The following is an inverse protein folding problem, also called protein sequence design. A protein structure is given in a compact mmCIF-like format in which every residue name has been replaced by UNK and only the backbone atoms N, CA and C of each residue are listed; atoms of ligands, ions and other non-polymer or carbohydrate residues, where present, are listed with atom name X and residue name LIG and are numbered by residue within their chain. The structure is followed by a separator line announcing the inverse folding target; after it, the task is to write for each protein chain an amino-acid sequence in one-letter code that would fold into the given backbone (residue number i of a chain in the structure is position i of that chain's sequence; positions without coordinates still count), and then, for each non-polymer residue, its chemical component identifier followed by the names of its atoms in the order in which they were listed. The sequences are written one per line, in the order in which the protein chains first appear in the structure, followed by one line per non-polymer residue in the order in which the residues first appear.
data_IF_512047826144
#
_entry.id   IF_512047826144
#
_cell.length_a   1.000
_cell.length_b   1.000
_cell.length_c   1.000
_cell.angle_alpha   90.00
_cell.angle_beta   90.00
_cell.angle_gamma   90.00
#
_symmetry.space_group_name_H-M   'P 1'
#
loop_
_entity.id
_entity.type
_entity.pdbx_description
1 polymer ?
#
# COMPACT_ATOMS: atom_id res chain seq x y z
N UNK A 1 -41.84 110.15 -34.52
CA UNK A 1 -42.12 109.22 -33.17
C UNK A 1 -42.47 107.66 -33.96
N UNK A 2 -43.16 107.04 -34.84
CA UNK A 2 -43.50 106.00 -35.13
C UNK A 2 -42.34 104.81 -35.57
N UNK A 3 -41.47 105.88 -36.51
CA UNK A 3 -40.42 105.07 -36.71
C UNK A 3 -39.65 104.29 -35.82
N UNK A 4 -38.92 105.32 -34.98
CA UNK A 4 -38.26 105.44 -33.98
C UNK A 4 -38.60 104.12 -32.76
N UNK A 5 -39.97 103.89 -32.35
CA UNK A 5 -40.39 103.52 -31.73
C UNK A 5 -40.23 101.85 -32.19
N UNK A 6 -40.51 101.93 -33.94
CA UNK A 6 -40.70 100.47 -35.01
C UNK A 6 -39.12 100.00 -34.62
N UNK A 7 -37.91 100.40 -34.97
CA UNK A 7 -36.66 100.31 -34.42
C UNK A 7 -36.43 100.08 -33.01
N UNK A 8 -36.68 100.75 -32.31
CA UNK A 8 -36.31 100.21 -30.91
C UNK A 8 -37.37 98.57 -30.39
N UNK A 9 -38.50 98.39 -30.53
CA UNK A 9 -39.17 97.30 -30.76
C UNK A 9 -38.60 96.33 -31.46
N UNK A 10 -37.74 96.34 -32.72
CA UNK A 10 -37.08 95.18 -33.57
C UNK A 10 -36.13 95.26 -32.97
N UNK A 11 -35.20 96.05 -32.67
CA UNK A 11 -34.06 96.03 -31.76
C UNK A 11 -34.04 94.85 -30.56
N UNK A 12 -35.21 95.34 -29.84
CA UNK A 12 -35.57 94.64 -28.36
C UNK A 12 -35.75 92.84 -28.64
N UNK A 13 -35.99 92.81 -29.62
CA UNK A 13 -36.70 91.77 -30.08
C UNK A 13 -35.76 90.98 -30.67
N UNK A 14 -35.12 91.21 -31.55
CA UNK A 14 -33.62 90.63 -32.12
C UNK A 14 -32.49 90.27 -30.48
N UNK A 15 -32.49 91.29 -30.03
CA UNK A 15 -31.87 91.09 -28.42
C UNK A 15 -32.69 90.35 -27.56
N UNK A 16 -33.40 90.31 -27.97
CA UNK A 16 -34.28 89.18 -26.64
C UNK A 16 -34.00 87.90 -26.93
N UNK A 17 -33.95 87.63 -28.36
CA UNK A 17 -33.87 86.16 -29.64
C UNK A 17 -31.96 86.13 -29.37
N UNK A 18 -31.38 86.57 -29.69
CA UNK A 18 -29.98 86.88 -29.93
C UNK A 18 -29.88 86.04 -27.60
N UNK A 19 -30.21 86.60 -27.09
CA UNK A 19 -29.93 85.92 -25.82
C UNK A 19 -30.93 84.69 -25.47
N UNK A 20 -31.89 84.83 -26.25
CA UNK A 20 -32.56 82.95 -26.00
C UNK A 20 -31.89 82.06 -26.23
N UNK A 21 -31.01 82.42 -27.90
CA UNK A 21 -30.04 81.29 -28.51
C UNK A 21 -29.13 81.01 -27.90
N UNK A 22 -28.12 81.88 -27.06
CA UNK A 22 -27.31 82.18 -26.53
C UNK A 22 -27.15 81.28 -25.28
N UNK A 23 -28.47 81.34 -24.52
CA UNK A 23 -28.36 80.92 -23.31
C UNK A 23 -29.29 79.06 -23.94
N UNK A 24 -29.72 78.98 -24.56
CA UNK A 24 -30.01 77.52 -25.22
C UNK A 24 -28.89 77.14 -25.72
N UNK A 25 -27.82 77.50 -26.47
CA UNK A 25 -26.62 77.00 -26.66
C UNK A 25 -25.77 76.72 -25.34
N UNK A 26 -25.66 77.55 -23.96
CA UNK A 26 -25.32 77.33 -23.57
C UNK A 26 -25.66 76.19 -22.67
N UNK A 27 -26.77 75.89 -22.50
CA UNK A 27 -27.74 74.96 -21.69
C UNK A 27 -27.67 73.75 -22.58
N UNK A 28 -27.25 73.46 -23.84
CA UNK A 28 -26.75 72.06 -24.81
C UNK A 28 -25.40 72.12 -24.10
N UNK A 29 -24.71 73.23 -24.17
CA UNK A 29 -23.21 72.67 -24.03
C UNK A 29 -22.94 72.08 -22.03
N UNK A 30 -23.97 72.96 -21.03
CA UNK A 30 -23.97 72.17 -19.85
C UNK A 30 -24.60 70.48 -20.03
N UNK A 31 -25.31 70.49 -20.96
CA UNK A 31 -25.84 69.02 -20.78
C UNK A 31 -24.65 67.97 -21.43
N UNK A 32 -23.75 69.01 -22.58
CA UNK A 32 -23.23 67.84 -23.19
C UNK A 32 -21.75 67.37 -22.09
N UNK A 33 -21.52 68.34 -21.71
CA UNK A 33 -20.59 68.68 -20.88
C UNK A 33 -20.68 67.68 -18.95
N UNK A 34 -21.73 67.84 -18.80
CA UNK A 34 -22.44 66.48 -17.88
C UNK A 34 -22.49 65.10 -18.09
N UNK A 35 -23.23 65.12 -19.36
CA UNK A 35 -23.17 63.66 -19.72
C UNK A 35 -21.32 63.23 -20.24
N UNK A 36 -20.78 64.01 -20.29
CA UNK A 36 -19.11 63.54 -20.58
C UNK A 36 -18.50 63.19 -19.21
N UNK A 37 -18.49 64.35 -18.35
CA UNK A 37 -18.62 63.78 -16.88
C UNK A 37 -19.02 62.53 -16.46
N UNK A 38 -20.34 62.03 -16.27
CA UNK A 38 -20.71 61.01 -16.29
C UNK A 38 -20.50 59.77 -16.71
N UNK A 39 -19.75 59.87 -18.16
CA UNK A 39 -19.53 58.56 -18.58
C UNK A 39 -17.97 58.18 -18.15
N UNK A 40 -17.54 59.64 -18.41
CA UNK A 40 -15.90 59.53 -17.68
C UNK A 40 -15.82 58.95 -16.13
N UNK A 41 -16.73 59.61 -15.06
CA UNK A 41 -17.25 58.84 -13.88
C UNK A 41 -17.74 57.33 -13.48
N UNK A 42 -18.39 56.84 -14.46
CA UNK A 42 -19.04 55.42 -14.77
C UNK A 42 -17.77 54.72 -15.29
N UNK A 43 -16.60 55.20 -16.29
CA UNK A 43 -15.54 54.53 -17.07
C UNK A 43 -14.48 53.92 -15.88
N UNK A 44 -14.35 55.47 -15.18
CA UNK A 44 -13.67 55.49 -13.72
C UNK A 44 -13.89 54.16 -12.53
N UNK A 45 -15.45 54.83 -12.47
CA UNK A 45 -15.62 53.49 -11.47
C UNK A 45 -15.65 52.15 -11.70
N UNK A 46 -16.11 51.86 -13.40
CA UNK A 46 -15.50 50.55 -13.92
C UNK A 46 -14.13 49.77 -13.71
N UNK A 47 -13.16 50.51 -14.34
CA UNK A 47 -12.10 50.58 -13.64
C UNK A 47 -11.26 50.31 -12.20
N UNK A 48 -12.04 51.29 -11.38
CA UNK A 48 -11.22 50.49 -10.39
C UNK A 48 -12.33 49.11 -9.50
N UNK A 49 -13.69 48.70 -10.10
CA UNK A 49 -13.52 47.70 -9.82
C UNK A 49 -12.97 46.45 -10.73
N UNK A 50 -12.76 46.73 -11.71
CA UNK A 50 -11.57 45.46 -12.05
C UNK A 50 -10.43 45.64 -11.80
N UNK A 51 -9.86 46.77 -11.08
CA UNK A 51 -8.25 46.85 -10.50
C UNK A 51 -8.82 46.33 -8.98
N UNK A 52 -9.56 46.11 -8.29
CA UNK A 52 -9.93 45.83 -7.03
C UNK A 52 -10.11 43.96 -7.33
N UNK A 53 -11.10 44.10 -8.43
CA UNK A 53 -11.27 42.10 -8.73
C UNK A 53 -9.87 41.85 -8.93
N UNK A 54 -8.91 41.92 -9.78
CA UNK A 54 -7.88 41.66 -10.35
C UNK A 54 -6.97 41.76 -8.53
N UNK A 55 -6.76 42.17 -8.26
CA UNK A 55 -6.23 42.33 -7.05
C UNK A 55 -6.08 41.28 -6.08
N UNK A 56 -7.63 41.45 -5.86
CA UNK A 56 -8.08 40.45 -4.95
C UNK A 56 -7.73 38.65 -5.39
N UNK A 57 -8.10 38.36 -6.65
CA UNK A 57 -7.29 37.38 -7.39
C UNK A 57 -6.18 37.54 -8.05
N UNK A 58 -4.78 38.35 -7.28
CA UNK A 58 -3.75 37.74 -7.66
C UNK A 58 -3.39 37.39 -6.04
N UNK A 59 -4.06 38.18 -4.93
CA UNK A 59 -3.96 37.65 -3.47
C UNK A 59 -4.11 36.19 -3.29
N UNK A 60 -4.93 35.60 -4.24
CA UNK A 60 -5.61 34.32 -3.99
C UNK A 60 -4.76 33.37 -4.17
N UNK A 61 -3.80 33.54 -5.66
CA UNK A 61 -3.06 33.11 -6.65
C UNK A 61 -1.80 32.90 -5.54
N UNK A 62 -1.26 33.87 -4.89
CA UNK A 62 0.06 34.28 -4.30
C UNK A 62 -0.40 33.19 -2.96
N UNK A 63 -1.42 32.96 -1.96
CA UNK A 63 -2.31 32.33 -1.48
C UNK A 63 -1.96 30.51 -1.47
N UNK A 64 -2.27 30.55 -2.97
CA UNK A 64 -2.17 29.07 -3.10
C UNK A 64 -1.07 28.65 -3.52
N UNK A 65 -0.27 29.25 -4.07
CA UNK A 65 0.98 29.24 -4.20
C UNK A 65 1.95 28.64 -3.10
N UNK A 66 1.89 29.98 -2.20
CA UNK A 66 2.71 29.30 -0.88
C UNK A 66 2.08 28.05 -0.61
N UNK A 67 0.84 27.99 -0.48
CA UNK A 67 0.06 26.66 0.42
C UNK A 67 0.71 25.14 -0.37
N UNK A 68 0.81 25.62 -1.50
CA UNK A 68 1.45 24.28 -2.45
C UNK A 68 2.62 23.88 -2.37
N UNK A 69 3.53 24.81 -2.16
CA UNK A 69 5.06 25.39 -1.82
C UNK A 69 5.56 24.45 -0.39
N UNK A 70 4.15 24.84 0.90
CA UNK A 70 4.50 24.38 2.13
C UNK A 70 4.28 22.84 2.01
N UNK A 71 3.44 22.02 1.59
CA UNK A 71 2.70 21.18 1.44
C UNK A 71 3.94 20.31 0.09
N UNK A 72 4.91 20.94 -0.80
CA UNK A 72 5.97 20.37 -0.90
C UNK A 72 6.96 20.21 -0.24
N UNK A 73 7.30 21.02 0.50
CA UNK A 73 8.54 20.97 1.26
C UNK A 73 8.37 19.87 2.43
N UNK A 74 7.37 19.65 2.72
CA UNK A 74 6.87 18.33 3.69
C UNK A 74 6.80 17.47 3.17
N UNK A 75 6.82 16.90 1.50
CA UNK A 75 6.66 15.18 0.92
C UNK A 75 8.09 14.90 1.52
N UNK A 76 9.14 15.42 1.13
CA UNK A 76 9.90 14.49 1.49
C UNK A 76 10.50 13.68 2.62
N UNK A 77 9.83 14.33 3.96
CA UNK A 77 10.02 13.90 4.64
C UNK A 77 9.19 12.26 4.77
N UNK A 78 7.69 12.32 3.82
CA UNK A 78 6.83 11.33 4.30
C UNK A 78 7.39 10.66 2.79
N UNK A 79 8.47 10.83 2.34
CA UNK A 79 9.03 9.33 0.99
C UNK A 79 9.95 8.93 2.29
N UNK A 80 10.56 9.51 2.84
CA UNK A 80 11.56 8.69 3.31
C UNK A 80 11.12 7.46 4.92
N UNK A 81 9.74 7.92 5.31
CA UNK A 81 9.07 6.91 6.00
C UNK A 81 8.75 6.09 4.70
N UNK A 82 8.66 6.13 4.33
CA UNK A 82 7.18 4.97 3.13
C UNK A 82 8.72 3.89 2.92
N UNK A 83 9.72 4.51 2.96
CA UNK A 83 11.18 4.05 2.67
C UNK A 83 11.47 3.02 3.67
N UNK A 84 11.53 3.43 4.76
CA UNK A 84 11.41 3.16 6.39
C UNK A 84 10.59 1.94 6.48
N UNK A 85 9.39 2.42 6.61
CA UNK A 85 8.10 1.34 6.21
C UNK A 85 8.53 -0.09 5.33
N UNK A 86 9.00 0.51 4.12
CA UNK A 86 9.41 -0.77 3.00
C UNK A 86 10.53 -1.62 3.71
N UNK A 87 11.32 -1.41 4.40
CA UNK A 87 12.05 -2.14 4.83
C UNK A 87 12.05 -2.88 6.11
N UNK A 88 10.77 -2.17 7.02
CA UNK A 88 10.10 -3.30 7.99
C UNK A 88 9.13 -3.86 7.24
N UNK A 89 8.47 -3.91 6.35
CA UNK A 89 7.69 -4.71 6.35
C UNK A 89 8.09 -5.96 5.23
N UNK A 90 10.00 -5.75 4.57
CA UNK A 90 10.63 -6.40 4.48
C UNK A 90 10.76 -7.70 5.26
N UNK A 91 11.60 -7.24 6.55
CA UNK A 91 11.82 -7.62 7.70
C UNK A 91 11.03 -8.32 8.00
N UNK A 92 9.43 -8.00 7.78
CA UNK A 92 8.46 -9.17 8.67
C UNK A 92 8.09 -9.95 7.12
N UNK A 93 8.39 -10.38 6.30
CA UNK A 93 8.08 -11.24 5.71
C UNK A 93 8.44 -12.99 6.00
N UNK A 94 6.89 -13.14 6.26
CA UNK A 94 7.32 -14.86 7.52
C UNK A 94 7.43 -14.89 8.21
N UNK A 95 7.83 -13.64 9.11
CA UNK A 95 7.13 -13.12 10.45
C UNK A 95 5.74 -13.22 11.03
N UNK A 96 5.06 -11.87 10.49
CA UNK A 96 3.89 -11.69 10.90
C UNK A 96 3.05 -10.83 9.54
N UNK A 97 1.77 -10.94 9.49
CA UNK A 97 0.90 -10.58 9.16
C UNK A 97 0.52 -9.10 8.57
N UNK A 98 1.41 -8.71 7.54
CA UNK A 98 1.21 -7.11 7.72
C UNK A 98 0.04 -6.67 6.25
N UNK A 99 -0.80 -7.39 6.13
CA UNK A 99 -2.14 -7.01 5.23
C UNK A 99 -2.50 -5.52 5.26
N UNK A 100 -2.89 -5.58 6.74
CA UNK A 100 -3.69 -4.13 7.75
C UNK A 100 -2.94 -3.58 7.35
N UNK A 101 -1.40 -3.31 7.72
CA UNK A 101 -0.51 -2.48 7.57
C UNK A 101 -0.11 -1.64 6.61
N UNK A 102 0.22 -2.74 5.34
CA UNK A 102 0.07 -2.48 3.86
C UNK A 102 -1.20 -1.36 3.33
N UNK A 103 -2.61 -1.90 4.01
CA UNK A 103 -3.81 -0.98 3.68
C UNK A 103 -3.38 0.03 4.22
N UNK A 104 -3.08 0.45 5.71
CA UNK A 104 -2.93 1.64 6.13
C UNK A 104 -2.49 2.92 5.53
N UNK A 105 -1.25 1.93 5.03
CA UNK A 105 0.10 2.99 4.56
C UNK A 105 -0.08 3.71 2.95
N UNK A 106 -1.20 2.43 2.26
CA UNK A 106 -2.00 2.82 1.23
C UNK A 106 -2.57 4.05 0.73
N UNK A 107 -3.64 4.01 2.03
CA UNK A 107 -4.46 5.10 2.62
C UNK A 107 -4.04 6.35 2.61
N UNK A 108 -2.51 6.24 3.98
CA UNK A 108 -1.85 7.27 3.75
C UNK A 108 -1.45 8.08 2.50
N UNK A 109 -0.41 7.01 1.77
CA UNK A 109 -0.26 7.94 0.26
C UNK A 109 -1.57 8.41 -0.37
N UNK A 110 -2.65 7.84 -0.34
CA UNK A 110 -3.79 8.33 -1.15
C UNK A 110 -3.93 9.62 -0.71
N UNK A 111 -3.96 9.97 0.95
CA UNK A 111 -4.26 11.60 1.07
C UNK A 111 -2.92 12.11 0.99
N UNK A 112 -1.82 12.00 0.83
CA UNK A 112 -0.88 13.20 0.51
C UNK A 112 -0.73 13.13 -0.71
N UNK A 113 -1.28 11.91 -1.94
CA UNK A 113 -1.27 12.50 -3.14
C UNK A 113 -2.52 13.47 -3.02
N UNK A 114 -3.69 13.84 -3.01
CA UNK A 114 -4.45 14.05 -2.55
C UNK A 114 -4.45 15.86 -2.55
N UNK A 115 -3.50 16.05 -1.38
CA UNK A 115 -3.28 17.30 -0.57
C UNK A 115 -2.31 18.11 -1.32
N UNK A 116 -3.47 19.33 -1.33
CA UNK A 116 -2.14 20.52 -2.42
C UNK A 116 -2.63 21.89 -1.38
N UNK A 117 -3.44 21.70 -0.19
CA UNK A 117 -3.24 22.84 0.34
C UNK A 117 -2.65 22.70 2.00
N UNK A 118 -2.76 22.32 2.59
CA UNK A 118 -2.29 21.64 4.00
C UNK A 118 -1.22 20.99 4.24
N UNK A 119 0.31 21.77 4.62
CA UNK A 119 1.07 20.78 5.23
C UNK A 119 0.58 19.66 6.48
N UNK A 120 -0.28 20.10 7.44
CA UNK A 120 -0.45 19.83 8.66
C UNK A 120 -0.67 18.08 8.16
N UNK A 121 -2.13 17.98 7.02
CA UNK A 121 -2.56 17.06 6.41
C UNK A 121 -1.08 15.59 5.80
N UNK A 122 0.20 16.06 5.45
CA UNK A 122 1.05 15.21 5.35
C UNK A 122 2.06 14.92 6.36
N UNK A 123 1.95 16.14 7.15
CA UNK A 123 2.64 15.71 8.79
C UNK A 123 2.03 14.55 9.34
N UNK A 124 0.98 14.76 9.45
CA UNK A 124 -0.32 13.64 10.26
C UNK A 124 0.16 12.35 9.18
N UNK A 125 -0.22 12.21 7.69
CA UNK A 125 0.42 10.95 7.18
C UNK A 125 1.79 10.33 7.37
N UNK A 126 2.56 11.61 7.52
CA UNK A 126 4.33 10.97 7.68
C UNK A 126 4.22 10.58 9.23
N UNK A 127 3.62 10.92 10.13
CA UNK A 127 3.54 10.24 11.80
C UNK A 127 2.78 9.10 11.19
N UNK A 128 1.73 9.19 10.90
CA UNK A 128 1.22 7.77 10.63
C UNK A 128 1.72 6.79 10.40
N UNK A 129 2.71 6.81 8.92
CA UNK A 129 3.65 5.77 8.16
C UNK A 129 5.01 5.48 9.44
N UNK A 130 5.20 6.38 10.19
CA UNK A 130 6.20 5.88 11.48
C UNK A 130 5.75 5.97 12.18
N UNK A 131 4.47 5.23 12.86
CA UNK A 131 4.01 4.97 13.50
C UNK A 131 3.51 3.12 13.44
N UNK A 132 3.38 3.13 11.72
CA UNK A 132 3.30 1.96 11.44
C UNK A 132 4.92 1.21 11.16
N UNK A 133 5.31 1.66 10.82
CA UNK A 133 6.62 1.03 11.20
C UNK A 133 7.36 0.73 12.21
N UNK A 134 6.82 2.23 13.26
CA UNK A 134 7.35 1.37 14.57
C UNK A 134 6.57 -0.22 15.32
N UNK A 135 5.40 -0.22 14.66
CA UNK A 135 4.54 -1.56 15.13
C UNK A 135 4.60 -2.32 14.53
N UNK A 136 5.21 -2.55 13.21
CA UNK A 136 5.69 -3.80 12.28
C UNK A 136 7.07 -4.07 13.23
N UNK A 137 8.03 -3.46 13.44
CA UNK A 137 8.90 -3.26 13.88
C UNK A 137 8.77 -4.13 15.38
N UNK A 138 8.12 -4.00 16.26
CA UNK A 138 7.63 -4.53 17.43
C UNK A 138 6.76 -5.37 17.50
N UNK A 139 6.35 -6.15 16.64
CA UNK A 139 5.54 -7.50 16.15
C UNK A 139 6.77 -8.38 15.71
N UNK A 140 7.72 -7.94 15.01
CA UNK A 140 8.66 -8.65 14.02
C UNK A 140 9.95 -8.95 15.57
N UNK A 141 9.67 -7.67 16.60
CA UNK A 141 10.78 -8.04 17.42
C UNK A 141 9.97 -9.24 18.75
N UNK A 142 8.63 -9.06 19.00
CA UNK A 142 7.98 -9.84 19.63
C UNK A 142 7.57 -11.40 19.29
N UNK A 143 7.37 -11.55 17.86
CA UNK A 143 7.66 -12.81 17.34
C UNK A 143 9.39 -13.39 17.42
N UNK A 144 10.17 -12.70 17.50
CA UNK A 144 11.58 -13.15 17.67
C UNK A 144 11.55 -13.67 19.11
N UNK A 145 11.26 -12.86 19.81
CA UNK A 145 11.34 -12.87 21.08
C UNK A 145 10.54 -14.42 21.84
N UNK A 146 9.33 -14.67 20.93
CA UNK A 146 8.44 -15.82 20.93
C UNK A 146 9.53 -16.90 20.38
N UNK A 147 10.11 -16.69 19.41
CA UNK A 147 10.75 -17.71 19.17
C UNK A 147 11.91 -18.05 19.85
N UNK A 148 12.41 -17.64 20.36
CA UNK A 148 13.88 -17.33 21.36
C UNK A 148 13.19 -18.26 22.19
N UNK A 149 11.63 -17.40 23.31
CA UNK A 149 11.54 -18.26 24.35
C UNK A 149 10.87 -19.78 24.14
N UNK A 150 9.98 -19.79 22.75
CA UNK A 150 9.80 -21.51 22.18
C UNK A 150 11.28 -22.47 22.03
N UNK A 151 12.02 -21.62 22.05
CA UNK A 151 13.38 -22.25 22.03
C UNK A 151 14.35 -22.56 23.37
N UNK A 152 14.18 -21.90 24.57
CA UNK A 152 14.23 -22.03 25.82
C UNK A 152 13.32 -22.49 26.91
N UNK A 153 12.94 -23.68 25.84
CA UNK A 153 12.04 -24.44 27.44
C UNK A 153 12.41 -24.70 28.27
N UNK A 154 10.95 -25.41 29.57
CA UNK A 154 11.46 -25.16 30.95
C UNK A 154 12.70 -26.30 31.03
N UNK A 155 13.87 -26.09 31.46
CA UNK A 155 14.30 -26.99 32.11
C UNK A 155 15.41 -28.18 31.10
N UNK A 156 14.92 -27.83 29.70
CA UNK A 156 15.58 -28.77 28.62
C UNK A 156 17.39 -28.51 28.04
N UNK A 157 17.86 -29.59 27.86
CA UNK A 157 19.47 -28.66 27.45
C UNK A 157 18.79 -27.45 26.36
N UNK A 158 19.96 -26.35 26.38
CA UNK A 158 19.86 -25.35 25.30
C UNK A 158 19.85 -25.69 24.09
N UNK A 159 18.19 -25.15 23.85
CA UNK A 159 17.89 -25.65 22.23
C UNK A 159 19.27 -24.89 21.08
N UNK A 160 19.67 -25.90 20.33
CA UNK A 160 20.63 -25.39 19.30
C UNK A 160 19.54 -24.67 17.99
N UNK A 161 19.72 -23.38 17.70
CA UNK A 161 18.99 -23.12 16.11
C UNK A 161 19.86 -23.02 15.33
N UNK A 162 19.42 -23.41 14.30
CA UNK A 162 19.85 -23.46 12.87
C UNK A 162 20.40 -22.04 11.98
N UNK A 163 20.07 -21.10 13.15
CA UNK A 163 20.74 -19.88 12.60
C UNK A 163 19.81 -19.02 11.41
N UNK A 164 20.14 -17.51 11.18
CA UNK A 164 19.76 -17.57 9.67
C UNK A 164 19.74 -17.96 8.63
N UNK A 165 21.03 -18.62 8.19
CA UNK A 165 21.86 -18.98 7.18
C UNK A 165 21.31 -20.78 7.45
N UNK A 166 20.97 -21.37 8.30
CA UNK A 166 20.30 -22.56 8.23
C UNK A 166 18.88 -22.70 8.28
N UNK A 167 18.13 -21.54 8.35
CA UNK A 167 17.02 -21.73 8.11
C UNK A 167 16.89 -21.07 6.16
N UNK A 168 17.57 -20.47 5.95
CA UNK A 168 17.45 -19.73 5.06
C UNK A 168 18.20 -21.33 3.47
N UNK A 169 18.97 -21.94 4.25
CA UNK A 169 19.42 -23.89 3.65
C UNK A 169 17.94 -24.25 3.81
N UNK A 170 17.01 -24.59 4.74
CA UNK A 170 16.18 -25.44 4.91
C UNK A 170 14.89 -24.92 3.67
N UNK A 171 15.28 -23.46 3.82
CA UNK A 171 13.75 -22.71 2.88
C UNK A 171 14.45 -23.43 1.85
N UNK A 172 15.69 -23.35 1.34
CA UNK A 172 16.04 -23.53 0.00
C UNK A 172 16.01 -24.88 -0.53
N UNK A 173 15.57 -25.60 0.12
CA UNK A 173 15.44 -27.31 0.10
C UNK A 173 14.36 -27.36 0.12
N UNK A 174 13.48 -26.48 0.45
CA UNK A 174 11.74 -26.86 0.31
C UNK A 174 11.39 -26.23 -0.94
N UNK A 175 12.20 -25.05 -0.96
CA UNK A 175 11.52 -24.37 -2.47
C UNK A 175 12.03 -25.01 -3.71
N UNK A 176 12.94 -25.63 -3.71
CA UNK A 176 13.53 -26.75 -4.62
C UNK A 176 12.62 -28.27 -5.07
N UNK A 177 12.21 -28.81 -4.01
CA UNK A 177 11.09 -30.07 -3.47
C UNK A 177 10.14 -29.48 -4.16
N UNK A 178 9.47 -27.94 -4.13
CA UNK A 178 8.36 -27.53 -4.98
C UNK A 178 7.46 -27.05 -4.01
N UNK A 179 8.15 -26.64 -2.56
CA UNK A 179 6.92 -26.25 -1.44
C UNK A 179 6.73 -24.55 -0.73
N UNK A 180 7.51 -24.09 -2.38
CA UNK A 180 7.71 -22.21 -2.01
C UNK A 180 6.51 -21.57 -1.67
N UNK A 181 5.49 -21.95 -1.61
CA UNK A 181 4.03 -21.47 -0.95
C UNK A 181 3.81 -21.60 0.50
N UNK A 182 4.63 -23.09 1.00
CA UNK A 182 4.25 -24.01 2.20
C UNK A 182 4.94 -23.16 3.32
N UNK A 183 4.41 -22.54 4.87
CA UNK A 183 5.26 -22.10 5.59
C UNK A 183 6.08 -23.25 6.48
N UNK A 184 7.04 -22.52 6.89
CA UNK A 184 8.17 -23.03 7.54
C UNK A 184 9.02 -22.52 8.54
N UNK A 185 8.87 -23.00 9.58
CA UNK A 185 9.86 -22.61 10.71
C UNK A 185 10.20 -23.51 11.72
N UNK A 186 11.26 -23.78 12.24
CA UNK A 186 12.02 -24.44 13.34
C UNK A 186 11.07 -24.62 14.05
N UNK A 187 11.50 -25.50 15.12
CA UNK A 187 11.49 -26.30 16.13
C UNK A 187 11.94 -27.47 16.99
N UNK A 188 11.90 -27.61 18.42
CA UNK A 188 12.66 -28.41 19.37
C UNK A 188 11.64 -30.05 19.15
N UNK A 189 10.65 -29.52 18.65
CA UNK A 189 9.92 -30.96 18.94
C UNK A 189 8.46 -31.15 17.61
N UNK A 190 8.97 -31.71 16.89
CA UNK A 190 7.11 -32.72 16.25
C UNK A 190 6.59 -33.66 17.21
N UNK A 191 5.64 -33.34 16.95
CA UNK A 191 4.03 -33.65 18.04
C UNK A 191 4.46 -34.81 18.31
N UNK A 192 5.51 -35.35 19.74
CA UNK A 192 5.41 -36.31 20.31
C UNK A 192 6.83 -37.23 20.14
N UNK A 193 7.53 -36.51 19.05
CA UNK A 193 8.66 -37.86 18.97
C UNK A 193 9.89 -37.42 18.93
N UNK A 194 11.35 -38.04 18.37
CA UNK A 194 12.46 -37.64 17.72
C UNK A 194 12.85 -37.61 16.46
N UNK A 195 11.44 -37.10 15.89
CA UNK A 195 11.19 -36.47 14.15
C UNK A 195 12.19 -35.37 13.90
N UNK A 196 12.60 -35.44 13.17
CA UNK A 196 13.76 -34.12 12.56
C UNK A 196 12.66 -32.87 11.66
N UNK A 197 11.88 -33.54 10.88
CA UNK A 197 10.81 -32.14 9.96
C UNK A 197 9.42 -32.90 10.37
N UNK A 198 8.20 -32.31 10.84
CA UNK A 198 6.85 -32.64 10.28
C UNK A 198 6.01 -31.49 10.26
N UNK A 199 4.97 -32.27 9.33
CA UNK A 199 3.74 -31.33 8.80
C UNK A 199 2.94 -31.02 9.42
N UNK A 200 2.13 -30.26 9.47
CA UNK A 200 0.75 -30.37 10.19
C UNK A 200 -0.24 -29.82 8.59
N UNK A 201 -1.49 -30.26 9.11
CA UNK A 201 -2.72 -30.01 8.88
C UNK A 201 -3.10 -28.76 8.29
N UNK A 202 -2.96 -27.78 9.63
CA UNK A 202 -2.48 -26.51 9.26
C UNK A 202 -1.69 -25.79 7.65
N UNK A 203 -1.24 -26.28 7.08
CA UNK A 203 -0.47 -26.13 5.62
C UNK A 203 0.93 -25.73 6.19
N UNK A 204 1.62 -25.87 7.44
CA UNK A 204 2.96 -25.71 7.35
C UNK A 204 3.91 -27.04 8.16
N UNK A 205 5.27 -26.80 7.95
CA UNK A 205 6.08 -27.75 8.28
C UNK A 205 7.08 -27.24 9.11
N UNK A 206 7.01 -27.97 10.16
CA UNK A 206 8.14 -27.52 11.25
C UNK A 206 9.39 -28.37 10.71
N UNK A 207 10.97 -27.96 11.28
CA UNK A 207 11.98 -28.74 11.62
C UNK A 207 12.79 -28.51 12.80
N UNK A 208 13.74 -29.32 13.20
CA UNK A 208 14.77 -29.57 13.96
C UNK A 208 15.80 -28.69 13.78
N UNK A 209 16.20 -27.68 14.06
CA UNK A 209 17.64 -27.07 14.13
C UNK A 209 19.04 -27.82 13.31
N UNK A 210 19.11 -29.12 13.79
CA UNK A 210 20.24 -29.98 13.29
C UNK A 210 20.00 -30.42 11.81
N UNK A 211 19.16 -30.55 11.40
CA UNK A 211 18.96 -31.00 9.80
C UNK A 211 19.38 -29.80 8.69
N UNK A 212 19.96 -28.47 9.50
CA UNK A 212 20.31 -27.35 8.58
C UNK A 212 21.76 -27.93 8.33
N UNK A 213 22.31 -28.79 8.78
CA UNK A 213 23.66 -29.62 8.79
C UNK A 213 23.45 -30.71 8.01
N UNK A 214 22.73 -31.74 7.78
CA UNK A 214 22.41 -32.49 6.94
C UNK A 214 23.25 -32.65 5.12
N UNK A 215 23.38 -33.60 4.66
CA UNK A 215 23.15 -33.70 3.54
C UNK A 215 22.53 -33.10 2.30
N UNK A 216 22.63 -32.50 1.59
CA UNK A 216 21.47 -31.83 1.06
C UNK A 216 20.90 -33.02 -0.17
N UNK A 217 20.79 -34.27 -0.36
CA UNK A 217 20.43 -35.19 -0.75
C UNK A 217 19.46 -35.72 0.83
N UNK A 218 19.40 -35.95 1.57
CA UNK A 218 18.81 -36.13 3.03
C UNK A 218 17.91 -35.08 3.32
N UNK A 219 18.38 -33.87 3.65
CA UNK A 219 17.54 -32.25 3.86
C UNK A 219 16.45 -32.30 2.30
N UNK A 220 16.37 -32.73 1.37
CA UNK A 220 16.01 -32.60 -0.16
C UNK A 220 14.72 -33.73 0.51
N UNK A 221 15.43 -34.95 0.79
CA UNK A 221 14.25 -35.69 0.67
C UNK A 221 13.27 -35.69 2.25
N UNK A 222 14.23 -35.39 3.07
CA UNK A 222 13.18 -34.78 4.47
C UNK A 222 11.97 -33.49 3.94
N UNK A 223 12.79 -32.38 2.82
CA UNK A 223 11.67 -31.80 2.69
C UNK A 223 10.63 -31.77 1.89
N UNK A 224 10.66 -33.17 1.03
CA UNK A 224 9.81 -33.84 0.17
C UNK A 224 9.01 -34.51 0.55
N UNK A 225 9.44 -35.30 1.72
CA UNK A 225 8.66 -35.84 2.60
C UNK A 225 7.57 -35.38 3.34
N UNK A 226 8.04 -34.42 4.01
CA UNK A 226 7.04 -33.51 4.98
C UNK A 226 6.29 -32.77 4.20
N UNK A 227 6.54 -32.02 2.77
CA UNK A 227 5.67 -31.53 1.25
C UNK A 227 4.94 -32.63 0.75
N UNK A 228 4.98 -34.36 1.10
CA UNK A 228 3.79 -35.54 0.52
C UNK A 228 2.75 -34.64 1.75
N UNK A 229 3.33 -34.95 2.96
CA UNK A 229 2.09 -35.26 4.26
C UNK A 229 1.08 -33.77 3.66
N UNK A 230 1.51 -32.61 3.80
CA UNK A 230 0.96 -31.37 3.18
C UNK A 230 -0.31 -31.86 2.48
N UNK A 231 0.32 -32.64 1.00
CA UNK A 231 -0.44 -32.96 0.26
C UNK A 231 -1.67 -34.41 0.57
N UNK A 232 -1.15 -35.10 1.37
CA UNK A 232 -2.14 -35.55 2.40
C UNK A 232 -2.96 -35.46 3.27
N UNK A 233 -2.67 -34.61 4.11
CA UNK A 233 -3.82 -33.47 4.43
C UNK A 233 -4.66 -32.79 4.04
N UNK A 234 -4.73 -32.23 2.65
CA UNK A 234 -5.62 -31.91 1.76
C UNK A 234 -6.58 -32.70 0.78
N UNK A 235 -6.26 -34.06 1.32
CA UNK A 235 -6.94 -35.18 0.55
C UNK A 235 -7.53 -36.37 1.66
N UNK A 236 -7.23 -36.21 3.32
CA UNK A 236 -7.46 -37.19 3.95
C UNK A 236 -8.27 -37.93 4.16
N UNK A 237 -9.67 -37.24 3.78
CA UNK A 237 -10.85 -38.02 3.90
C UNK A 237 -11.01 -39.10 2.75
N UNK A 238 -10.34 -38.95 1.26
CA UNK A 238 -10.49 -39.42 0.33
C UNK A 238 -9.71 -40.61 0.37
N UNK A 239 -8.34 -40.10 1.12
CA UNK A 239 -7.26 -40.87 1.24
C UNK A 239 -7.94 -41.95 2.36
N UNK A 240 -7.95 -41.53 3.42
CA UNK A 240 -8.32 -42.47 3.97
C UNK A 240 -9.81 -43.76 4.11
N UNK A 241 -10.70 -43.06 3.07
CA UNK A 241 -11.32 -44.15 2.95
C UNK A 241 -10.86 -44.63 1.41
N UNK A 242 -9.90 -44.76 1.05
CA UNK A 242 -9.19 -45.44 -0.42
C UNK A 242 -9.28 -46.94 0.06
N UNK A 243 -9.82 -47.43 -0.49
CA UNK A 243 -9.13 -49.39 -0.28
C UNK A 243 -8.37 -49.60 -1.54
N UNK A 244 -7.61 -48.77 -2.03
CA UNK A 244 -6.08 -48.80 -2.25
C UNK A 244 -4.91 -48.41 -1.85
N UNK A 245 -5.23 -47.15 -1.36
CA UNK A 245 -4.58 -46.61 -0.15
C UNK A 245 -4.28 -47.78 0.99
N UNK A 246 -5.34 -48.57 1.53
CA UNK A 246 -5.13 -49.85 2.74
C UNK A 246 -4.68 -50.80 1.74
N UNK A 247 -4.64 -51.34 0.60
CA UNK A 247 -3.86 -52.37 0.11
C UNK A 247 -2.38 -51.83 0.08
N UNK A 248 -2.42 -51.05 -0.86
CA UNK A 248 -1.03 -50.61 -1.40
C UNK A 248 0.37 -50.46 -0.61
N UNK A 249 0.05 -49.62 0.76
CA UNK A 249 0.58 -48.67 2.23
C UNK A 249 -0.05 -49.79 3.28
N UNK A 250 -1.05 -50.30 3.41
CA UNK A 250 -1.25 -50.48 4.60
C UNK A 250 -2.22 -49.84 5.40
N UNK A 251 -2.54 -48.47 4.89
CA UNK A 251 -2.95 -47.28 5.42
C UNK A 251 -1.53 -46.58 6.32
N UNK A 252 -0.57 -46.68 5.83
CA UNK A 252 0.83 -45.91 6.34
C UNK A 252 0.71 -44.44 5.99
N UNK A 253 0.59 -43.34 6.66
CA UNK A 253 0.61 -42.19 6.08
C UNK A 253 2.42 -41.68 5.88
N UNK A 254 3.23 -42.43 6.51
CA UNK A 254 4.70 -42.14 6.51
C UNK A 254 5.09 -43.00 5.01
N UNK A 255 4.97 -44.69 4.83
CA UNK A 255 5.34 -45.20 4.00
C UNK A 255 4.93 -44.38 2.65
N UNK A 256 3.59 -44.08 2.72
CA UNK A 256 3.09 -43.23 1.60
C UNK A 256 4.50 -42.04 1.16
N UNK A 257 4.44 -41.39 2.49
CA UNK A 257 5.02 -39.72 2.24
C UNK A 257 6.61 -40.31 1.94
N UNK A 258 6.78 -41.31 2.44
CA UNK A 258 7.99 -41.81 1.26
C UNK A 258 8.25 -41.96 -0.12
N UNK A 259 7.03 -42.89 -0.96
CA UNK A 259 6.88 -43.02 -1.89
C UNK A 259 6.88 -41.68 -2.73
N UNK A 260 6.14 -40.73 -2.46
CA UNK A 260 5.95 -39.26 -2.66
C UNK A 260 6.66 -38.69 -2.96
N UNK A 261 7.87 -38.61 -2.59
CA UNK A 261 8.79 -37.81 -2.13
C UNK A 261 10.22 -39.25 -3.03
N UNK A 262 9.89 -40.02 -3.29
CA UNK A 262 10.51 -40.71 -4.31
C UNK A 262 10.02 -40.54 -5.73
N UNK A 263 8.98 -40.26 -5.92
CA UNK A 263 8.21 -39.98 -7.41
C UNK A 263 8.76 -38.77 -7.72
N UNK A 264 8.88 -37.59 -6.63
CA UNK A 264 9.75 -36.63 -6.58
C UNK A 264 11.03 -36.15 -7.38
N UNK A 265 11.94 -38.00 -6.94
CA UNK A 265 13.42 -37.46 -7.79
C UNK A 265 13.97 -37.56 -6.32
N UNK A 266 13.66 -37.82 -5.10
CA UNK A 266 14.26 -37.84 -3.87
C UNK A 266 13.87 -38.85 -2.64
N UNK A 267 14.67 -39.78 -3.22
CA UNK A 267 14.33 -41.23 -2.18
C UNK A 267 15.54 -41.26 -1.03
N UNK A 268 14.20 -41.55 0.10
CA UNK A 268 14.69 -42.52 1.41
C UNK A 268 15.45 -43.31 1.25
N UNK A 269 15.32 -43.52 2.76
CA UNK A 269 16.35 -44.96 2.93
C UNK A 269 14.82 -46.19 2.60
N UNK A 270 13.51 -45.33 2.65
CA UNK A 270 12.57 -46.83 2.08
C UNK A 270 11.86 -46.58 0.84
N UNK A 271 11.92 -47.50 0.15
CA UNK A 271 11.60 -47.82 -1.42
C UNK A 271 10.17 -48.56 -1.41
N UNK A 272 9.27 -48.17 -2.81
CA UNK A 272 8.42 -48.58 -3.13
C UNK A 272 8.29 -48.86 -4.33
N UNK A 273 7.64 -49.64 -5.17
CA UNK A 273 7.87 -50.50 -6.43
C UNK A 273 6.94 -49.93 -7.07
N UNK A 274 6.74 -49.80 -8.75
CA UNK A 274 6.29 -49.17 -9.49
C UNK A 274 5.00 -48.72 -9.38
N UNK A 275 4.05 -49.83 -9.01
CA UNK A 275 2.99 -49.38 -8.79
C UNK A 275 2.09 -48.11 -7.93
N UNK A 276 2.87 -48.62 -6.85
CA UNK A 276 2.90 -47.74 -5.31
C UNK A 276 3.36 -46.41 -6.14
N UNK A 277 4.41 -46.02 -6.85
CA UNK A 277 5.19 -45.28 -6.84
C UNK A 277 4.09 -44.13 -8.39
N UNK A 278 2.90 -45.10 -9.12
CA UNK A 278 2.53 -44.64 -9.95
C UNK A 278 1.09 -44.40 -9.25
N UNK A 279 0.58 -45.11 -8.42
CA UNK A 279 -0.56 -44.52 -7.38
C UNK A 279 -0.06 -43.19 -6.77
N UNK A 280 1.34 -42.95 -6.11
CA UNK A 280 1.77 -41.68 -5.24
C UNK A 280 1.77 -40.90 -5.53
N UNK A 281 1.83 -40.49 -6.98
CA UNK A 281 1.71 -39.58 -8.13
C UNK A 281 0.58 -38.56 -8.01
N UNK A 282 -0.38 -39.86 -8.12
CA UNK A 282 -1.45 -38.99 -8.41
C UNK A 282 -2.10 -38.07 -7.34
N UNK A 283 -1.20 -38.45 -6.17
CA UNK A 283 -1.90 -36.87 -4.96
C UNK A 283 -1.61 -36.08 -5.55
N UNK A 284 0.25 -35.83 -5.94
CA UNK A 284 0.69 -34.45 -6.33
C UNK A 284 -0.49 -33.41 -7.37
N UNK A 285 -1.02 -34.10 -8.45
CA UNK A 285 -1.70 -33.60 -9.76
C UNK A 285 -3.02 -33.22 -8.96
N UNK A 286 -3.49 -33.94 -7.85
CA UNK A 286 -4.76 -34.02 -7.23
C UNK A 286 -6.09 -35.03 -8.44
N UNK A 287 -5.32 -35.81 -8.35
CA UNK A 287 -5.68 -37.26 -8.89
C UNK A 287 -6.47 -37.95 -8.05
N UNK A 288 -6.26 -38.07 -6.86
CA UNK A 288 -6.94 -38.49 -5.51
C UNK A 288 -7.81 -37.87 -5.32
N UNK A 289 -8.92 -37.14 -4.78
CA UNK A 289 -10.11 -36.83 -4.19
C UNK A 289 -11.08 -38.02 -3.63
#
# INVERSE_FOLDING_TARGET
MRRVMALTVTAAVLLSAAVAARAEGLESDRVAVIAEFTALADTTRTAQQRTDYLRGALERAEDDTADRAAVLAVRPAFLAEIEALRTALTTATGKVDTAAHLAAALSAQQTVLAEQVDPQVVTNATATVHALTEKVNEEVTTWQAAQIARSAGPGGPAYTTSGPDGYARVRAALDLVGGGGIGLYESPSCRGGNAAACANSNGYIKYRADIAGWSSDRLNWAMAHELAHIYQFRVWGALTSSGTYSSMFGGDPEFLANCMAVVRGYPGNQGCNGDQQAWASGIWVGAVR
#
